data_IF_360749335640
#
_entry.id   IF_360749335640
#
_cell.length_a   1.000
_cell.length_b   1.000
_cell.length_c   1.000
_cell.angle_alpha   90.00
_cell.angle_beta   90.00
_cell.angle_gamma   90.00
#
_symmetry.space_group_name_H-M   'P 1'
#
loop_
_entity.id
_entity.type
_entity.pdbx_description
1 polymer ?
#
# COMPACT_ATOMS: atom_id res chain seq x y z
N UNK A 1 -0.52 7.77 11.33
CA UNK A 1 -0.68 7.30 9.89
C UNK A 1 0.46 6.29 10.25
N UNK A 2 0.66 5.20 9.23
CA UNK A 2 1.61 4.66 8.82
C UNK A 2 1.93 4.93 6.75
N UNK A 3 3.00 4.07 6.52
CA UNK A 3 3.20 4.24 4.92
C UNK A 3 3.88 2.78 4.92
N UNK A 4 3.71 2.25 3.37
CA UNK A 4 3.90 0.45 3.60
C UNK A 4 3.59 0.18 1.91
N UNK A 5 2.83 -1.17 1.90
CA UNK A 5 2.65 -2.02 0.59
C UNK A 5 1.69 -2.87 0.81
N UNK A 6 0.84 -2.90 0.25
CA UNK A 6 -0.18 -3.94 0.51
C UNK A 6 -0.72 -4.59 -0.42
N UNK A 7 -1.85 -5.55 -0.25
CA UNK A 7 -2.64 -6.39 -1.37
C UNK A 7 -3.98 -6.31 -0.78
N UNK A 8 -4.77 -6.74 -1.12
CA UNK A 8 -6.35 -6.98 -1.63
C UNK A 8 -6.38 -8.33 -1.25
N UNK A 9 -6.90 -9.41 -0.49
CA UNK A 9 -6.99 -10.71 -0.25
C UNK A 9 -8.01 -11.09 0.83
N UNK A 10 -8.97 -12.17 -0.12
CA UNK A 10 -10.10 -12.72 0.96
C UNK A 10 -10.97 -11.14 1.83
N UNK A 11 -11.12 -10.37 0.95
CA UNK A 11 -11.85 -9.38 1.52
C UNK A 11 -11.26 -8.67 3.26
N UNK A 12 -9.98 -8.56 2.74
CA UNK A 12 -8.90 -8.08 4.01
C UNK A 12 -7.87 -7.09 3.22
N UNK A 13 -7.22 -6.28 4.18
CA UNK A 13 -6.13 -5.76 3.63
C UNK A 13 -4.86 -6.39 4.48
N UNK A 14 -3.81 -7.06 3.78
CA UNK A 14 -2.51 -7.49 4.13
C UNK A 14 -1.28 -7.06 3.57
N UNK A 15 -0.30 -7.14 4.19
CA UNK A 15 1.32 -6.20 4.12
C UNK A 15 1.64 -5.75 5.31
N UNK A 16 2.30 -4.51 4.65
CA UNK A 16 3.30 -4.41 5.65
C UNK A 16 3.07 -2.40 6.06
N UNK A 17 2.87 -1.98 7.04
CA UNK A 17 2.44 -0.71 7.60
C UNK A 17 3.44 -0.43 8.71
N UNK A 18 4.61 0.68 8.44
CA UNK A 18 5.06 1.07 9.51
C UNK A 18 4.98 2.36 9.79
N UNK A 19 5.49 2.93 11.39
CA UNK A 19 5.61 4.30 11.27
C UNK A 19 6.81 5.27 10.39
N UNK A 20 6.94 6.08 9.97
CA UNK A 20 7.85 6.45 9.60
C UNK A 20 8.63 8.10 9.92
N UNK A 21 9.38 8.84 9.95
CA UNK A 21 10.10 10.17 10.13
C UNK A 21 10.39 10.93 9.25
N UNK A 22 9.14 12.12 9.54
CA UNK A 22 10.00 13.47 8.71
C UNK A 22 10.91 13.78 7.76
N UNK A 23 11.72 13.51 8.54
CA UNK A 23 13.42 13.96 8.13
C UNK A 23 14.46 13.11 7.16
N UNK A 24 13.47 11.82 6.95
CA UNK A 24 13.31 10.78 6.07
C UNK A 24 13.24 10.86 4.65
N UNK A 25 12.42 12.19 4.14
CA UNK A 25 11.65 12.44 3.25
C UNK A 25 12.99 12.98 1.80
N UNK A 26 12.87 12.01 1.00
CA UNK A 26 13.70 12.22 -0.43
C UNK A 26 13.65 13.82 -0.64
N UNK A 27 14.74 14.04 -1.81
CA UNK A 27 15.02 15.59 -1.97
C UNK A 27 13.78 16.10 -2.84
N UNK A 28 12.89 15.49 -3.22
CA UNK A 28 11.50 15.75 -3.30
C UNK A 28 10.14 15.83 -2.59
N UNK A 29 10.87 15.81 -1.33
CA UNK A 29 10.01 15.65 -0.36
C UNK A 29 8.86 14.66 -0.30
N UNK A 30 9.69 13.17 -1.00
CA UNK A 30 8.54 12.24 -0.58
C UNK A 30 9.36 11.12 0.47
N UNK A 31 8.34 10.55 1.05
CA UNK A 31 8.90 9.52 1.98
C UNK A 31 7.98 8.42 1.67
N UNK A 32 8.72 7.27 1.62
CA UNK A 32 8.64 5.66 1.06
C UNK A 32 8.91 4.91 2.47
N UNK A 33 8.41 3.36 2.22
CA UNK A 33 9.13 2.56 2.84
C UNK A 33 9.98 1.52 2.07
N UNK A 34 10.83 1.39 2.70
CA UNK A 34 12.04 0.33 2.02
C UNK A 34 11.76 -0.86 1.68
N UNK A 35 10.33 -1.04 1.38
CA UNK A 35 9.79 -2.78 1.41
C UNK A 35 9.36 -2.71 -0.13
N UNK A 36 9.75 -4.21 -1.04
CA UNK A 36 9.10 -4.24 -2.20
C UNK A 36 8.15 -5.26 -2.30
N UNK A 37 7.63 -5.39 -3.54
CA UNK A 37 6.70 -6.16 -3.25
C UNK A 37 7.23 -7.56 -3.97
N UNK A 38 7.91 -7.55 -4.43
CA UNK A 38 8.65 -8.99 -4.89
C UNK A 38 8.91 -9.68 -2.86
N UNK A 39 10.03 -9.18 -3.05
CA UNK A 39 10.44 -9.55 -1.54
C UNK A 39 9.77 -9.80 -0.30
N UNK A 40 8.89 -9.13 0.04
CA UNK A 40 7.72 -8.52 0.69
C UNK A 40 6.51 -9.82 0.58
N UNK A 41 6.56 -10.41 -0.79
CA UNK A 41 5.32 -11.23 -0.84
C UNK A 41 5.80 -12.80 -0.41
N UNK A 42 7.32 -13.25 -0.35
CA UNK A 42 7.30 -14.37 0.37
C UNK A 42 7.02 -14.24 2.08
N UNK A 43 7.20 -13.27 2.75
CA UNK A 43 6.45 -13.69 3.78
C UNK A 43 4.88 -13.35 4.22
N UNK A 44 3.91 -13.26 2.93
CA UNK A 44 3.07 -13.04 2.72
C UNK A 44 2.65 -14.96 2.81
N UNK A 45 3.19 -15.28 1.74
CA UNK A 45 3.10 -16.76 1.21
C UNK A 45 3.32 -17.83 2.87
N UNK A 46 4.45 -17.26 3.43
CA UNK A 46 4.76 -18.23 4.75
C UNK A 46 3.81 -18.12 5.99
N UNK A 47 3.01 -16.82 5.75
CA UNK A 47 1.94 -16.56 6.68
C UNK A 47 0.53 -16.77 6.44
N UNK A 48 0.62 -16.99 4.90
CA UNK A 48 -0.92 -17.78 4.44
C UNK A 48 -0.83 -18.37 3.39
N UNK A 49 -0.94 -19.51 3.84
CA UNK A 49 -1.00 -20.81 3.13
C UNK A 49 -1.82 -20.91 1.18
N UNK A 50 -2.91 -20.31 1.72
CA UNK A 50 -3.58 -20.04 0.37
C UNK A 50 -2.97 -18.73 -0.60
N UNK A 51 -1.89 -18.45 -0.64
CA UNK A 51 -1.12 -17.78 -1.10
C UNK A 51 0.21 -18.30 -2.27
N UNK A 52 0.63 -19.57 -1.67
CA UNK A 52 1.55 -20.42 -2.07
C UNK A 52 1.39 -20.48 -3.73
N UNK A 53 0.12 -20.76 -4.02
CA UNK A 53 0.13 -20.86 -5.48
C UNK A 53 -0.39 -19.98 -6.28
N UNK A 54 0.38 -18.27 -5.93
CA UNK A 54 0.01 -16.92 -6.15
C UNK A 54 0.98 -16.41 -6.48
N UNK A 55 1.78 -15.74 -7.53
CA UNK A 55 2.38 -14.72 -7.40
C UNK A 55 1.86 -13.50 -7.47
N UNK A 56 2.90 -12.53 -6.59
CA UNK A 56 2.42 -11.23 -5.55
C UNK A 56 1.58 -10.18 -6.70
N UNK A 57 1.94 -10.75 -8.29
CA UNK A 57 1.20 -9.70 -9.31
C UNK A 57 -0.01 -9.82 -9.79
N UNK A 58 -0.53 -10.83 -9.16
CA UNK A 58 -1.85 -11.41 -9.49
C UNK A 58 -2.88 -11.06 -8.68
N UNK A 59 -2.53 -10.51 -7.20
CA UNK A 59 -3.34 -9.82 -6.29
C UNK A 59 -3.20 -9.03 -5.91
N UNK A 60 -4.45 -7.75 -6.51
CA UNK A 60 -4.69 -6.57 -6.35
C UNK A 60 -3.62 -6.03 -5.50
N UNK A 61 -3.01 -5.16 -5.59
CA UNK A 61 -1.97 -4.25 -4.66
C UNK A 61 -1.87 -3.01 -4.74
N UNK A 62 -0.98 -2.30 -3.97
CA UNK A 62 -0.87 -1.06 -4.15
C UNK A 62 0.34 -0.58 -2.90
N UNK A 63 0.59 0.44 -2.59
CA UNK A 63 1.53 1.27 -2.01
C UNK A 63 0.93 2.80 -1.34
N UNK A 64 1.13 2.56 0.01
CA UNK A 64 1.28 3.68 0.75
C UNK A 64 2.45 4.82 0.94
N UNK A 65 2.69 6.20 0.01
CA UNK A 65 3.75 6.90 0.91
C UNK A 65 3.26 8.26 1.35
N UNK A 66 4.34 9.16 1.71
CA UNK A 66 3.45 10.45 2.24
C UNK A 66 4.02 12.00 1.92
N UNK A 67 4.03 12.33 0.65
CA UNK A 67 4.03 13.63 0.68
C UNK A 67 4.19 15.02 1.86
N UNK A 68 5.57 15.40 2.22
CA UNK A 68 5.65 15.89 2.79
C UNK A 68 5.60 17.38 3.00
N UNK A 69 5.74 17.67 1.29
CA UNK A 69 5.14 19.34 1.15
C UNK A 69 4.19 19.29 0.96
N UNK A 70 3.46 18.58 0.51
CA UNK A 70 1.64 18.78 0.76
C UNK A 70 1.00 18.27 1.94
N UNK A 71 1.89 17.63 2.37
CA UNK A 71 1.11 16.61 3.99
C UNK A 71 0.35 16.03 3.59
N UNK A 72 0.39 15.22 2.76
CA UNK A 72 -1.21 14.09 2.50
C UNK A 72 0.16 13.01 2.09
N UNK A 73 -0.70 11.78 2.47
CA UNK A 73 -0.58 10.56 2.30
C UNK A 73 -0.95 10.27 0.91
N UNK A 74 -0.30 9.78 0.00
CA UNK A 74 -0.38 9.15 -1.45
C UNK A 74 -0.40 7.57 -1.61
N UNK A 75 -1.42 7.23 -2.10
CA UNK A 75 -1.74 5.79 -2.22
C UNK A 75 -1.97 5.38 -3.41
N UNK A 76 -1.15 4.23 -4.12
CA UNK A 76 -1.03 4.17 -5.16
C UNK A 76 -1.45 2.86 -5.28
N UNK A 77 -2.76 2.54 -6.59
CA UNK A 77 -3.02 1.10 -5.76
C UNK A 77 -3.91 0.59 -7.45
N UNK A 78 -4.00 -0.58 -7.77
CA UNK A 78 -4.75 -1.30 -8.77
C UNK A 78 -6.19 -0.67 -8.93
N UNK A 79 -6.20 -0.48 -10.59
CA UNK A 79 -7.67 0.26 -10.30
C UNK A 79 -8.86 -0.89 -9.81
N UNK A 80 -8.54 -2.14 -9.79
CA UNK A 80 -9.69 -2.83 -9.48
C UNK A 80 -10.24 -2.89 -8.23
N UNK A 81 -9.20 -1.84 -7.09
CA UNK A 81 -9.64 -1.85 -5.73
C UNK A 81 -10.25 -0.28 -5.31
N UNK A 82 -10.59 0.67 -6.89
CA UNK A 82 -11.24 1.90 -6.87
C UNK A 82 -12.54 1.52 -6.07
N UNK A 83 -13.16 0.82 -5.20
CA UNK A 83 -14.60 0.81 -4.86
C UNK A 83 -14.28 1.06 -3.14
N UNK A 84 -15.12 1.82 -3.07
CA UNK A 84 -15.46 2.57 -1.84
C UNK A 84 -15.17 1.36 -0.50
N UNK A 85 -15.51 0.44 -0.93
CA UNK A 85 -15.51 -0.48 0.60
C UNK A 85 -14.08 -1.11 0.76
N UNK A 86 -13.32 -1.24 0.06
CA UNK A 86 -12.04 -1.39 -0.23
C UNK A 86 -11.19 -0.31 0.01
N UNK A 87 -11.10 0.38 -0.06
CA UNK A 87 -10.57 1.58 0.12
C UNK A 87 -10.49 2.20 1.63
N UNK A 88 -11.69 2.04 2.19
CA UNK A 88 -11.74 2.30 3.50
C UNK A 88 -11.01 0.85 4.31
N UNK A 89 -11.25 -0.17 4.03
CA UNK A 89 -9.59 -0.95 4.46
C UNK A 89 -8.70 -0.76 4.60
N UNK A 90 -8.34 -0.01 3.21
CA UNK A 90 -6.52 0.71 3.12
C UNK A 90 -6.30 2.10 4.45
N UNK A 91 -7.57 2.64 4.21
CA UNK A 91 -7.20 3.78 5.39
C UNK A 91 -6.94 3.03 6.77
N UNK A 92 -8.13 1.90 6.80
CA UNK A 92 -8.25 1.39 8.44
C UNK A 92 -6.53 0.98 8.67
N UNK A 93 -6.51 0.11 7.52
CA UNK A 93 -4.60 -0.44 7.85
C UNK A 93 -3.79 0.55 7.91
N UNK A 94 -3.78 1.01 7.66
CA UNK A 94 -2.72 2.41 7.49
C UNK A 94 -3.06 3.50 8.64
N UNK A 95 -3.91 3.34 8.86
CA UNK A 95 -4.07 4.62 10.26
C UNK A 95 -4.34 5.93 9.71
N UNK A 96 -5.04 6.07 7.99
CA UNK A 96 -4.75 7.49 7.19
C UNK A 96 -6.25 7.91 7.57
N UNK A 97 -6.24 9.19 7.22
CA UNK A 97 -7.33 10.52 7.00
C UNK A 97 -8.00 10.34 5.99
N UNK A 98 -8.94 9.79 5.52
CA UNK A 98 -9.47 10.23 3.72
C UNK A 98 -9.32 11.62 3.31
N UNK A 99 -9.33 12.47 4.02
CA UNK A 99 -9.14 13.74 3.50
C UNK A 99 -8.17 14.38 3.65
N UNK A 100 -6.84 13.74 4.30
CA UNK A 100 -5.43 14.01 3.64
C UNK A 100 -4.81 12.95 2.92
N UNK A 101 -5.52 12.47 2.35
CA UNK A 101 -5.18 10.87 1.48
C UNK A 101 -5.51 11.18 -0.41
N UNK A 102 -4.81 11.14 -0.91
CA UNK A 102 -4.94 11.10 -2.62
C UNK A 102 -5.07 9.83 -3.12
N UNK A 103 -5.93 9.18 -3.95
CA UNK A 103 -5.31 7.93 -4.82
C UNK A 103 -4.92 8.39 -6.15
N UNK A 104 -4.12 7.88 -6.62
CA UNK A 104 -3.28 7.50 -7.75
C UNK A 104 -3.64 5.95 -8.36
N UNK A 105 -3.67 5.84 -9.74
CA UNK A 105 -3.71 4.58 -10.57
C UNK A 105 -2.01 4.75 -10.33
N UNK A 106 -1.68 3.18 -10.12
CA UNK A 106 -0.69 3.18 -10.86
C UNK A 106 -0.70 2.32 -12.39
N UNK A 107 0.17 2.94 -13.56
CA UNK A 107 0.21 2.32 -14.64
C UNK A 107 0.77 0.64 -14.95
N UNK A 108 1.31 0.51 -13.27
CA UNK A 108 2.10 -0.88 -13.17
C UNK A 108 1.53 -2.01 -12.65
N UNK A 109 0.47 -1.67 -11.52
CA UNK A 109 -0.71 -2.23 -10.71
C UNK A 109 -1.72 -2.56 -12.10
N UNK A 110 -1.36 -3.42 -13.37
CA UNK A 110 -2.29 -4.18 -13.87
C UNK A 110 -2.67 -5.41 -13.30
N UNK A 111 -3.34 -5.79 -13.06
CA UNK A 111 -4.11 -7.16 -12.74
C UNK A 111 -5.21 -7.71 -14.06
#
# INVERSE_FOLDING_TARGET
MKIGIFWYWNNQVIGIAHSFNITKADSIGLIDSPYTHIEYWITLQEKYSELQNYEYEQIPRGRVIFDTNKEKSIIYLDKTLLYKSKINKVYDFFNLNPEQSVLKKDSHYQI
#
